data_IF_051571848646
#
_entry.id   IF_051571848646
#
_cell.length_a   1.000
_cell.length_b   1.000
_cell.length_c   1.000
_cell.angle_alpha   90.00
_cell.angle_beta   90.00
_cell.angle_gamma   90.00
#
_symmetry.space_group_name_H-M   'P 1'
#
loop_
_entity.id
_entity.type
_entity.pdbx_description
1 polymer ?
#
# COMPACT_ATOMS: atom_id res chain seq x y z
N UNK A 1 -13.98 10.22 13.01
CA UNK A 1 -14.02 10.73 13.72
C UNK A 1 -15.27 11.27 14.86
N UNK A 2 -16.62 11.62 13.95
CA UNK A 2 -17.87 12.03 14.58
C UNK A 2 -18.22 10.83 15.64
N UNK A 3 -17.65 9.70 15.47
CA UNK A 3 -18.23 8.49 16.27
C UNK A 3 -16.97 8.41 17.35
N UNK A 4 -15.64 9.61 17.83
CA UNK A 4 -15.01 9.20 19.05
C UNK A 4 -14.23 8.39 18.69
N UNK A 5 -13.87 7.71 17.63
CA UNK A 5 -12.42 6.64 16.89
C UNK A 5 -11.37 7.72 16.39
N UNK A 6 -10.38 7.49 17.38
CA UNK A 6 -9.06 8.21 17.24
C UNK A 6 -8.71 7.60 15.68
N UNK A 7 -7.80 8.35 14.73
CA UNK A 7 -7.63 7.73 13.15
C UNK A 7 -5.91 8.51 13.52
N UNK A 8 -5.32 7.15 13.11
CA UNK A 8 -4.06 7.14 12.44
C UNK A 8 -3.96 7.21 10.92
N UNK A 9 -3.88 8.45 10.52
CA UNK A 9 -3.48 9.13 8.68
C UNK A 9 -1.81 8.79 8.66
N UNK A 10 -2.10 7.54 7.55
CA UNK A 10 -0.84 6.94 6.95
C UNK A 10 -0.59 8.10 5.47
N UNK A 11 -1.92 8.50 5.05
CA UNK A 11 -1.69 9.17 4.04
C UNK A 11 -1.69 8.08 2.70
N UNK A 12 -0.55 8.22 1.72
CA UNK A 12 -0.86 7.27 0.67
C UNK A 12 -0.06 6.61 1.02
N UNK A 13 -0.60 4.87 1.01
CA UNK A 13 -0.34 4.02 1.60
C UNK A 13 -0.37 2.86 0.68
N UNK A 14 0.09 1.34 0.64
CA UNK A 14 -0.11 0.19 -0.07
C UNK A 14 -0.92 -0.38 0.79
N UNK A 15 -1.96 -1.44 0.24
CA UNK A 15 -2.56 -2.34 0.50
C UNK A 15 -1.76 -3.20 1.68
N UNK A 16 -0.62 -4.01 1.05
CA UNK A 16 0.32 -4.81 2.11
C UNK A 16 0.81 -3.65 3.40
N UNK A 17 1.09 -2.82 3.39
CA UNK A 17 1.63 -1.25 4.15
C UNK A 17 0.13 -1.36 5.60
N UNK A 18 -1.16 -1.38 5.39
CA UNK A 18 -2.10 -1.22 5.91
C UNK A 18 -2.17 -2.49 6.45
N UNK A 19 -2.28 -3.53 5.97
CA UNK A 19 -2.30 -4.63 6.69
C UNK A 19 -1.46 -5.07 8.05
N UNK A 20 0.45 -4.56 7.67
CA UNK A 20 0.68 -4.70 8.74
C UNK A 20 1.12 -3.34 9.46
N UNK A 21 0.36 -2.05 9.39
CA UNK A 21 0.03 -0.81 10.08
C UNK A 21 -1.18 -1.68 11.30
N UNK A 22 -2.14 -2.29 11.40
CA UNK A 22 -2.81 -2.76 12.30
C UNK A 22 -1.77 -3.75 13.15
N UNK A 23 -0.68 -4.69 13.19
CA UNK A 23 0.07 -4.92 13.94
C UNK A 23 1.18 -4.15 14.65
N UNK A 24 1.59 -2.77 14.00
CA UNK A 24 2.81 -2.10 14.76
C UNK A 24 2.19 -0.60 15.52
N UNK A 25 0.81 -0.34 14.72
CA UNK A 25 0.78 0.70 15.49
C UNK A 25 -0.51 0.70 16.66
N UNK A 26 -0.46 1.53 17.68
CA UNK A 26 -1.40 0.74 19.12
C UNK A 26 -3.16 1.62 17.88
N UNK A 27 -3.58 0.64 17.26
CA UNK A 27 -4.78 0.88 16.58
C UNK A 27 -5.45 -0.70 17.04
N UNK A 28 -6.72 -0.32 16.78
CA UNK A 28 -7.71 -1.84 16.91
C UNK A 28 -8.01 -2.55 15.32
N UNK A 29 -7.83 -1.58 14.51
CA UNK A 29 -8.36 -1.83 13.12
C UNK A 29 -7.34 -0.89 12.15
N UNK A 30 -7.44 -1.72 10.73
CA UNK A 30 -7.13 -0.54 9.63
C UNK A 30 -8.03 -0.55 8.28
N UNK A 31 -8.02 0.37 7.83
CA UNK A 31 -9.05 0.51 6.52
C UNK A 31 -7.96 1.20 5.31
N UNK A 32 -7.78 0.22 4.37
CA UNK A 32 -7.31 1.14 3.24
C UNK A 32 -8.39 1.13 2.17
N UNK A 33 -8.62 2.55 1.45
CA UNK A 33 -9.39 3.05 0.51
C UNK A 33 -8.38 2.89 -0.52
N UNK A 34 -9.16 2.14 -1.47
CA UNK A 34 -8.81 1.33 -2.82
C UNK A 34 -9.69 0.78 -3.66
N UNK A 35 -9.93 1.41 -4.67
CA UNK A 35 -10.39 0.77 -5.86
C UNK A 35 -9.73 -1.11 -6.58
N UNK A 36 -8.37 -1.49 -5.52
CA UNK A 36 -8.10 -1.62 -6.67
C UNK A 36 -7.31 -1.81 -8.29
N UNK A 37 -7.71 -2.42 -9.05
CA UNK A 37 -7.26 -2.53 -10.58
C UNK A 37 -8.52 -2.15 -10.85
N UNK A 38 -9.18 -1.61 -10.72
CA UNK A 38 -11.01 -0.67 -11.07
C UNK A 38 -10.46 0.76 -11.78
N UNK A 39 -11.00 1.06 -12.44
CA UNK A 39 -10.87 2.29 -13.12
C UNK A 39 -11.53 3.68 -12.10
N UNK A 40 -10.50 4.67 -11.96
CA UNK A 40 -10.27 5.70 -11.46
C UNK A 40 -11.47 6.02 -10.81
N UNK A 41 -12.43 6.07 -10.99
CA UNK A 41 -13.93 6.44 -11.10
C UNK A 41 -14.68 5.71 -9.66
N UNK A 42 -14.11 4.27 -9.25
CA UNK A 42 -14.18 3.55 -8.19
C UNK A 42 -13.37 3.77 -7.11
N UNK A 43 -14.39 3.35 -6.39
CA UNK A 43 -13.49 3.71 -4.63
C UNK A 43 -13.89 2.17 -3.86
N UNK A 44 -13.35 1.88 -3.03
CA UNK A 44 -13.66 0.60 -2.18
C UNK A 44 -12.76 0.52 -1.06
N UNK A 45 -13.74 -0.02 -0.10
CA UNK A 45 -12.47 -0.12 1.26
C UNK A 45 -12.32 -1.20 2.10
N UNK A 46 -11.26 -1.45 2.30
CA UNK A 46 -10.45 -3.03 2.72
C UNK A 46 -10.06 -2.85 4.09
N UNK A 47 -10.53 -3.88 5.34
CA UNK A 47 -10.37 -3.67 6.53
C UNK A 47 -9.71 -4.69 6.74
N UNK A 48 -8.89 -4.56 7.38
CA UNK A 48 -8.00 -5.31 8.64
C UNK A 48 -7.76 -5.40 10.44
N UNK A 49 -7.58 -6.53 11.06
CA UNK A 49 -7.49 -5.89 12.37
C UNK A 49 -6.10 -7.10 12.71
N UNK A 50 -5.83 -7.18 13.61
CA UNK A 50 -4.74 -7.98 13.99
C UNK A 50 -4.61 -9.49 13.66
N UNK A 51 -5.99 -9.99 13.26
CA UNK A 51 -6.54 -11.39 13.02
C UNK A 51 -6.32 -11.65 11.45
N UNK A 52 -6.43 -10.40 10.88
CA UNK A 52 -6.74 -10.53 9.50
C UNK A 52 -7.51 -9.36 8.55
N UNK A 53 -7.56 -9.86 7.14
CA UNK A 53 -8.73 -9.40 6.63
C UNK A 53 -10.12 -9.51 7.08
N UNK A 54 -11.13 -8.57 7.44
CA UNK A 54 -12.78 -9.10 7.42
C UNK A 54 -12.94 -9.79 6.45
N UNK A 55 -13.90 -10.84 6.59
CA UNK A 55 -14.59 -11.79 5.42
C UNK A 55 -15.80 -11.65 5.05
N UNK A 56 -16.49 -12.12 4.37
CA UNK A 56 -18.08 -11.53 4.15
C UNK A 56 -19.06 -11.36 5.11
N UNK A 57 -19.22 -12.14 6.09
CA UNK A 57 -19.85 -12.27 7.35
C UNK A 57 -19.80 -10.60 7.48
N UNK A 58 -18.45 -10.56 8.52
CA UNK A 58 -17.94 -9.14 8.59
C UNK A 58 -18.16 -7.62 7.90
N UNK A 59 -18.08 -7.98 6.57
CA UNK A 59 -18.27 -6.69 5.94
C UNK A 59 -19.75 -6.69 5.50
N UNK A 60 -20.91 -7.44 6.10
CA UNK A 60 -22.18 -7.63 5.96
C UNK A 60 -22.78 -6.82 7.06
N UNK A 61 -22.31 -6.99 8.15
CA UNK A 61 -22.17 -6.33 9.61
C UNK A 61 -21.77 -4.92 9.33
N UNK A 62 -20.84 -5.19 8.95
CA UNK A 62 -20.63 -3.37 8.88
C UNK A 62 -21.72 -2.73 7.73
N UNK A 63 -21.61 -2.93 6.87
CA UNK A 63 -22.79 -2.46 5.86
C UNK A 63 -24.42 -2.19 6.60
N UNK A 64 -24.12 -2.98 7.60
CA UNK A 64 -26.04 -2.90 8.23
C UNK A 64 -25.70 -1.76 8.90
N UNK A 65 -24.54 -1.82 10.17
CA UNK A 65 -24.42 -0.64 10.99
C UNK A 65 -24.55 0.60 10.04
N UNK A 66 -23.60 0.60 8.86
CA UNK A 66 -23.84 2.12 7.81
C UNK A 66 -24.82 2.41 7.18
N UNK A 67 -25.85 1.40 7.14
CA UNK A 67 -27.39 1.98 6.66
C UNK A 67 -28.37 2.03 7.97
N UNK A 68 -28.13 1.20 8.47
CA UNK A 68 -29.21 1.89 9.96
C UNK A 68 -28.25 2.12 11.57
N UNK A 69 -27.47 2.22 11.20
CA UNK A 69 -26.71 2.84 12.66
C UNK A 69 -27.01 4.08 12.75
N UNK A 70 -27.11 4.84 14.56
CA UNK A 70 -27.39 5.50 15.19
C UNK A 70 -26.70 6.61 14.60
N UNK A 71 -26.85 7.59 14.59
CA UNK A 71 -26.17 9.20 14.18
C UNK A 71 -24.99 9.88 15.29
N UNK A 72 -24.29 9.62 15.27
CA UNK A 72 -23.27 10.44 15.83
C UNK A 72 -23.66 11.36 17.29
N UNK A 73 -23.38 11.00 18.23
CA UNK A 73 -23.62 12.60 19.24
C UNK A 73 -22.51 13.99 19.07
N UNK A 74 -22.75 14.81 19.57
CA UNK A 74 -21.87 15.79 19.37
C UNK A 74 -21.11 16.12 20.54
N UNK A 75 -20.95 14.65 21.29
CA UNK A 75 -19.85 14.75 22.22
C UNK A 75 -18.42 13.63 21.75
N UNK A 76 -19.03 12.96 20.97
CA UNK A 76 -18.37 12.07 20.30
C UNK A 76 -16.88 12.58 19.28
N UNK A 77 -16.33 13.11 19.84
CA UNK A 77 -14.99 13.91 18.80
C UNK A 77 -14.02 12.43 19.24
N UNK A 78 -13.28 12.06 18.44
CA UNK A 78 -11.86 11.43 17.88
C UNK A 78 -11.17 12.11 17.56
N UNK A 79 -10.08 11.70 17.36
CA UNK A 79 -8.37 12.48 16.85
C UNK A 79 -8.16 12.47 15.71
N UNK A 80 -7.23 12.95 14.66
CA UNK A 80 -6.79 12.76 13.57
C UNK A 80 -5.14 12.73 13.99
N UNK A 81 -4.58 12.35 13.85
CA UNK A 81 -3.08 12.13 14.19
C UNK A 81 -2.36 11.39 12.23
N UNK A 82 -1.18 12.44 12.28
CA UNK A 82 -0.53 12.18 10.67
C UNK A 82 0.66 11.07 11.16
N UNK A 83 0.76 10.25 10.37
CA UNK A 83 1.28 8.76 11.16
C UNK A 83 2.58 8.97 9.43
N UNK A 84 3.79 8.84 9.24
CA UNK A 84 4.76 8.42 8.26
C UNK A 84 5.03 7.04 8.46
N UNK A 85 4.00 6.35 8.10
CA UNK A 85 4.12 4.92 8.23
C UNK A 85 5.09 3.93 7.08
N UNK A 86 4.31 4.73 5.82
CA UNK A 86 5.59 4.27 5.19
C UNK A 86 7.15 4.42 4.97
N UNK A 87 7.21 5.05 5.92
CA UNK A 87 9.05 5.18 5.62
C UNK A 87 9.21 3.71 6.78
N UNK A 88 8.73 4.01 7.62
CA UNK A 88 8.62 2.59 8.63
C UNK A 88 8.57 1.25 8.09
N UNK A 89 7.45 1.31 6.98
CA UNK A 89 7.22 -0.06 6.53
C UNK A 89 8.40 -0.27 5.25
N UNK A 90 8.82 0.61 4.36
CA UNK A 90 9.73 0.45 3.85
C UNK A 90 11.05 0.14 5.13
N UNK A 91 11.52 0.51 5.85
CA UNK A 91 12.66 -0.08 6.49
C UNK A 91 12.36 -1.12 6.74
N UNK A 92 11.38 -1.62 7.11
CA UNK A 92 10.98 -2.98 7.53
C UNK A 92 11.16 -4.11 6.14
N UNK A 93 10.59 -3.84 5.53
CA UNK A 93 10.91 -4.34 3.89
C UNK A 93 12.51 -4.44 3.81
N UNK A 94 12.92 -3.32 3.79
CA UNK A 94 14.59 -3.46 3.35
C UNK A 94 15.23 -4.59 4.43
N UNK A 95 14.67 -4.95 5.95
CA UNK A 95 15.57 -5.49 6.70
C UNK A 95 15.52 -6.91 6.53
N UNK A 96 13.86 -7.39 6.18
CA UNK A 96 13.07 -8.56 5.61
C UNK A 96 14.36 -9.18 4.78
N UNK A 97 14.55 -8.38 3.46
CA UNK A 97 15.16 -8.55 2.28
C UNK A 97 16.58 -8.96 2.90
N UNK A 98 17.17 -8.09 3.25
CA UNK A 98 18.67 -8.29 4.12
C UNK A 98 19.01 -9.66 4.77
N UNK A 99 17.91 -10.07 5.62
CA UNK A 99 17.73 -11.51 6.42
C UNK A 99 17.65 -12.74 5.26
N UNK A 100 16.55 -12.24 4.32
CA UNK A 100 16.67 -13.55 3.57
C UNK A 100 17.37 -13.63 2.45
N UNK A 101 18.02 -12.26 1.76
CA UNK A 101 19.02 -12.94 1.08
C UNK A 101 20.61 -13.41 2.01
N UNK A 102 20.88 -12.60 3.24
CA UNK A 102 22.02 -13.22 3.64
C UNK A 102 23.56 -13.08 2.70
N UNK A 103 23.36 -11.60 2.50
CA UNK A 103 24.82 -11.42 1.37
C UNK A 103 25.72 -11.51 2.15
N UNK A 104 27.19 -11.49 1.82
CA UNK A 104 28.45 -11.15 2.29
C UNK A 104 28.00 -9.31 2.38
N UNK A 105 27.96 -8.63 1.52
CA UNK A 105 27.32 -7.04 1.91
C UNK A 105 26.08 -7.03 1.82
N UNK A 106 26.19 -7.05 3.79
CA UNK A 106 24.74 -7.00 4.07
C UNK A 106 23.74 -5.82 3.72
N UNK A 107 24.18 -4.63 3.65
CA UNK A 107 23.80 -3.14 3.39
C UNK A 107 23.21 -3.02 1.86
N UNK A 108 24.26 -4.07 1.07
CA UNK A 108 23.49 -3.98 -0.30
C UNK A 108 23.09 -5.27 -0.92
N UNK A 109 22.55 -5.98 -0.54
CA UNK A 109 22.57 -7.60 -0.68
C UNK A 109 21.65 -7.69 -2.33
N UNK A 110 20.99 -6.70 -2.78
CA UNK A 110 20.87 -6.97 -4.22
C UNK A 110 22.05 -5.82 -5.07
N UNK A 111 23.40 -5.52 -5.00
CA UNK A 111 24.10 -5.02 -5.88
C UNK A 111 24.81 -5.76 -6.94
N UNK A 112 24.31 -5.74 -8.40
CA UNK A 112 24.49 -6.49 -9.31
C UNK A 112 23.26 -6.70 -10.03
N UNK A 113 21.98 -6.45 -9.13
CA UNK A 113 20.70 -7.03 -9.62
C UNK A 113 20.25 -5.32 -10.65
N UNK A 114 19.68 -5.76 -11.83
CA UNK A 114 19.11 -4.80 -12.30
C UNK A 114 17.46 -5.29 -11.99
N UNK A 115 16.23 -4.41 -11.55
CA UNK A 115 15.33 -4.16 -11.08
C UNK A 115 14.31 -3.65 -11.75
N UNK A 116 13.70 -3.86 -12.35
CA UNK A 116 12.28 -2.96 -13.20
C UNK A 116 11.29 -3.20 -12.49
N UNK A 117 10.38 -1.86 -12.04
CA UNK A 117 9.44 -1.72 -11.37
C UNK A 117 8.28 -0.83 -12.26
N UNK A 118 7.64 -1.42 -12.29
CA UNK A 118 5.94 -0.53 -13.12
C UNK A 118 5.37 -0.12 -12.25
N UNK A 119 4.92 0.76 -11.62
CA UNK A 119 3.85 0.88 -10.69
C UNK A 119 2.48 1.60 -11.06
N UNK A 120 2.57 1.18 -12.33
CA UNK A 120 1.40 2.00 -13.13
C UNK A 120 0.34 3.32 -12.61
N UNK A 121 1.63 3.95 -12.12
CA UNK A 121 0.89 5.59 -11.31
C UNK A 121 0.18 5.32 -10.03
N UNK A 122 0.03 4.12 -9.47
CA UNK A 122 -0.38 3.70 -8.35
C UNK A 122 0.68 3.65 -6.97
N UNK A 123 0.04 3.15 -6.28
CA UNK A 123 1.07 3.80 -4.63
C UNK A 123 2.09 2.51 -4.43
N UNK A 124 2.62 1.93 -5.54
CA UNK A 124 3.84 0.74 -5.78
C UNK A 124 5.13 1.86 -5.66
N UNK A 125 4.88 3.04 -6.61
CA UNK A 125 6.20 3.69 -6.30
C UNK A 125 7.58 3.35 -5.59
N UNK A 126 7.05 3.78 -4.13
CA UNK A 126 7.78 4.02 -3.85
C UNK A 126 9.09 2.25 -3.32
N UNK A 127 8.33 1.33 -3.81
CA UNK A 127 9.16 -0.07 -3.98
C UNK A 127 10.73 -0.02 -4.58
N UNK A 128 10.65 1.16 -5.64
CA UNK A 128 11.78 1.06 -6.49
C UNK A 128 12.66 2.19 -5.84
N UNK A 129 12.19 3.76 -5.01
CA UNK A 129 12.98 4.37 -4.32
C UNK A 129 13.02 4.12 -3.46
N UNK A 130 12.37 3.43 -2.74
CA UNK A 130 12.17 3.65 -0.63
C UNK A 130 12.70 1.88 -0.67
N UNK A 131 12.64 0.86 -1.43
CA UNK A 131 13.36 -0.40 -1.14
C UNK A 131 14.11 -0.68 -1.82
N UNK A 132 14.51 -1.00 -3.13
CA UNK A 132 15.31 -1.56 -4.12
C UNK A 132 16.34 -1.11 -4.08
N UNK A 133 16.45 0.69 -4.43
CA UNK A 133 17.68 0.74 -4.39
C UNK A 133 18.59 1.01 -3.75
N UNK A 134 17.73 1.41 -1.98
CA UNK A 134 18.75 1.41 -0.97
C UNK A 134 19.76 0.33 -0.51
N UNK A 135 18.83 -0.72 -1.01
CA UNK A 135 19.44 -2.15 -1.21
C UNK A 135 20.47 -2.57 -2.14
N UNK A 136 21.17 -1.85 -2.92
CA UNK A 136 22.01 -1.89 -3.99
C UNK A 136 21.93 -2.48 -5.64
N UNK A 137 20.23 -2.15 -5.79
CA UNK A 137 19.56 -2.74 -7.25
C UNK A 137 19.53 -1.57 -7.71
N UNK A 138 19.85 -1.97 -9.19
CA UNK A 138 19.90 -0.70 -10.27
C UNK A 138 18.19 -0.82 -11.04
N UNK A 139 17.79 0.49 -10.58
CA UNK A 139 16.48 0.09 -10.60
C UNK A 139 16.25 0.97 -11.99
N UNK A 140 17.28 1.23 -13.06
CA UNK A 140 17.29 1.70 -14.53
C UNK A 140 16.27 1.47 -15.51
N UNK A 141 15.06 1.94 -16.10
CA UNK A 141 13.83 1.63 -16.63
C UNK A 141 12.89 1.21 -16.12
N UNK A 142 12.66 1.71 -14.36
CA UNK A 142 11.63 1.72 -13.87
C UNK A 142 10.78 2.77 -13.83
N UNK A 143 9.47 2.84 -14.47
CA UNK A 143 8.66 3.38 -14.91
C UNK A 143 7.50 3.95 -13.73
N UNK A 144 6.60 4.73 -14.47
CA UNK A 144 5.47 4.82 -14.01
C UNK A 144 4.92 4.89 -12.35
N UNK A 145 6.13 5.69 -11.60
CA UNK A 145 6.47 5.39 -10.24
C UNK A 145 5.74 6.61 -9.66
N UNK A 146 5.61 7.88 -10.21
CA UNK A 146 4.83 8.56 -9.47
C UNK A 146 3.57 8.68 -9.26
N UNK A 147 2.44 8.42 -8.16
CA UNK A 147 1.26 8.18 -8.46
C UNK A 147 0.30 9.17 -8.62
N UNK A 148 -0.80 8.76 -9.39
CA UNK A 148 -1.70 9.83 -10.49
C UNK A 148 -2.98 8.34 -11.01
N UNK A 149 -4.19 9.21 -9.38
CA UNK A 149 -5.15 8.43 -9.43
C UNK A 149 -6.15 8.10 -10.99
N UNK A 150 -5.23 9.10 -11.60
CA UNK A 150 -6.26 8.96 -13.41
C UNK A 150 -5.63 7.92 -14.40
N UNK A 151 -4.33 7.12 -13.78
CA UNK A 151 -4.02 6.21 -14.75
C UNK A 151 -3.49 6.66 -15.66
N UNK A 152 -2.57 7.53 -16.15
CA UNK A 152 -2.58 8.28 -17.50
C UNK A 152 -1.94 7.13 -18.42
N UNK A 153 -1.09 6.63 -18.33
CA UNK A 153 -0.07 5.61 -18.68
C UNK A 153 -0.66 3.95 -19.28
N UNK A 154 -1.60 3.30 -18.42
CA UNK A 154 -2.39 2.03 -18.79
C UNK A 154 -2.91 1.67 -17.51
N UNK A 155 -3.97 1.19 -17.71
CA UNK A 155 -4.97 0.30 -16.72
C UNK A 155 -4.26 -0.19 -15.79
N UNK A 156 -3.91 0.44 -14.16
CA UNK A 156 -3.76 -0.55 -13.12
C UNK A 156 -3.87 -2.01 -12.71
N UNK A 157 -4.24 -2.58 -13.39
CA UNK A 157 -4.52 -4.11 -13.71
C UNK A 157 -2.91 -5.59 -14.32
N UNK A 158 -2.66 -5.92 -13.32
CA UNK A 158 -1.18 -6.46 -13.55
C UNK A 158 -1.96 -8.15 -14.69
N UNK A 159 -2.98 -7.99 -15.21
CA UNK A 159 -3.45 -9.12 -15.65
C UNK A 159 -3.76 -8.77 -17.19
N UNK A 160 -3.85 -7.24 -17.97
CA UNK A 160 -3.87 -6.47 -18.51
C UNK A 160 -2.70 -6.80 -19.55
N UNK A 161 -2.75 -7.19 -20.68
CA UNK A 161 -1.86 -7.75 -21.79
C UNK A 161 -1.03 -6.33 -22.31
N UNK A 162 -1.43 -5.15 -22.14
CA UNK A 162 -0.92 -4.09 -22.71
C UNK A 162 0.04 -3.68 -21.71
N UNK A 163 -0.50 -3.67 -20.24
CA UNK A 163 0.45 -3.07 -19.23
C UNK A 163 1.67 -3.70 -18.92
N UNK A 164 1.21 -5.50 -19.43
CA UNK A 164 2.29 -6.32 -19.56
C UNK A 164 3.24 -6.34 -20.08
N UNK A 165 2.94 -5.99 -21.58
CA UNK A 165 4.02 -5.35 -22.50
C UNK A 165 4.96 -4.24 -21.94
N UNK A 166 4.17 -3.47 -21.48
CA UNK A 166 4.52 -2.12 -21.07
C UNK A 166 6.52 -2.51 -20.32
N UNK A 167 5.99 -2.90 -19.08
CA UNK A 167 7.07 -3.81 -18.02
C UNK A 167 8.16 -4.99 -19.02
N UNK A 168 7.58 -5.79 -19.61
CA UNK A 168 8.03 -6.41 -20.14
C UNK A 168 9.12 -5.52 -21.60
N UNK A 169 8.70 -4.38 -21.90
CA UNK A 169 9.45 -4.11 -22.85
C UNK A 169 10.46 -2.86 -22.08
N UNK A 170 10.42 -2.31 -21.18
CA UNK A 170 11.24 -1.34 -20.10
C UNK A 170 12.23 -2.69 -19.43
N UNK A 171 11.74 -4.12 -19.53
CA UNK A 171 12.97 -5.05 -18.76
C UNK A 171 14.22 -5.36 -19.69
N UNK A 172 14.28 -5.28 -21.27
CA UNK A 172 14.68 -5.59 -21.84
C UNK A 172 16.15 -4.62 -22.87
N UNK A 173 15.70 -3.57 -22.14
CA UNK A 173 16.39 -2.07 -21.89
C UNK A 173 17.62 -1.94 -21.69
#
# INVERSE_FOLDING_TARGET
LTYGASVYDCGLASTPSMFMAVLELPCDCSVQITASHHPFFRNGLKFFTPAGGLDSPDISEILEYAQNGAAPKETDNGTLVPVDYMSKYADNLREMIRKGVNAEDYAHPLAGFKIVVDAGNGAGGFYANNVLKPLGADITGSQFLEPDGRFPNHIPNPENEEAMASVCAATVK
#
